data_IF_350104962832
#
_entry.id   IF_350104962832
#
_cell.length_a   1.000
_cell.length_b   1.000
_cell.length_c   1.000
_cell.angle_alpha   90.00
_cell.angle_beta   90.00
_cell.angle_gamma   90.00
#
_symmetry.space_group_name_H-M   'P 1'
#
loop_
_entity.id
_entity.type
_entity.pdbx_description
1 polymer ?
#
# COMPACT_ATOMS: atom_id res chain seq x y z
N UNK A 1 21.18 14.27 15.10
CA UNK A 1 20.28 12.84 15.64
C UNK A 1 20.00 11.78 14.76
N UNK A 2 20.88 10.53 15.11
CA UNK A 2 20.65 9.04 14.71
C UNK A 2 19.86 8.97 14.13
N UNK A 3 19.19 8.67 12.82
CA UNK A 3 18.13 7.94 12.49
C UNK A 3 17.37 6.85 13.08
N UNK A 4 16.30 6.78 13.38
CA UNK A 4 15.53 5.63 14.15
C UNK A 4 15.25 4.75 12.55
N UNK A 5 16.23 3.44 12.87
CA UNK A 5 16.14 2.82 11.94
C UNK A 5 14.65 1.59 12.24
N UNK A 6 13.62 1.14 11.52
CA UNK A 6 12.67 0.29 12.01
C UNK A 6 13.40 -1.12 12.05
N UNK A 7 13.33 -1.57 13.31
CA UNK A 7 13.51 -2.88 13.76
C UNK A 7 12.47 -3.51 13.84
N UNK A 8 12.30 -4.76 13.16
CA UNK A 8 11.31 -6.04 13.76
C UNK A 8 12.53 -7.08 13.95
N UNK A 9 11.63 -7.59 14.85
CA UNK A 9 12.12 -8.97 15.07
C UNK A 9 11.53 -10.23 14.41
N UNK A 10 12.29 -10.77 13.37
CA UNK A 10 12.00 -12.37 12.72
C UNK A 10 12.19 -13.25 13.47
N UNK A 11 11.32 -14.05 14.33
CA UNK A 11 11.80 -15.43 14.67
C UNK A 11 10.87 -16.25 13.66
N UNK A 12 11.90 -17.04 13.48
CA UNK A 12 11.97 -18.17 12.65
C UNK A 12 12.57 -19.48 13.67
N UNK A 13 11.03 -20.43 13.71
CA UNK A 13 11.23 -21.64 14.30
C UNK A 13 11.07 -23.04 13.64
N UNK A 14 12.48 -23.90 13.59
CA UNK A 14 12.42 -25.02 12.46
C UNK A 14 12.83 -26.00 13.43
N UNK A 15 11.97 -27.07 13.29
CA UNK A 15 12.12 -28.44 13.13
C UNK A 15 13.54 -29.43 12.48
N UNK A 16 14.28 -30.16 13.51
CA UNK A 16 15.68 -30.52 12.84
C UNK A 16 15.20 -32.17 13.43
N UNK A 17 15.28 -32.89 11.78
CA UNK A 17 15.04 -33.86 12.02
C UNK A 17 16.04 -34.92 11.05
N UNK A 18 16.40 -36.12 11.23
CA UNK A 18 17.41 -36.97 10.23
C UNK A 18 16.66 -36.63 8.46
N UNK A 19 15.49 -36.71 8.40
CA UNK A 19 14.39 -36.78 6.95
C UNK A 19 14.66 -35.34 6.92
N UNK A 20 15.25 -34.49 7.37
CA UNK A 20 15.53 -33.11 6.94
C UNK A 20 14.60 -31.72 8.15
N UNK A 21 15.22 -30.37 7.63
CA UNK A 21 14.58 -29.20 8.02
C UNK A 21 13.29 -29.13 7.51
N UNK A 22 12.26 -28.56 8.57
CA UNK A 22 10.75 -27.62 8.21
C UNK A 22 10.73 -26.79 8.85
N UNK A 23 10.26 -25.27 8.21
CA UNK A 23 9.67 -24.17 9.48
C UNK A 23 8.95 -24.76 10.18
N UNK A 24 8.32 -24.80 11.62
CA UNK A 24 7.52 -25.01 12.50
C UNK A 24 7.21 -24.02 12.49
N UNK A 25 6.90 -22.71 12.71
CA UNK A 25 6.60 -21.25 12.56
C UNK A 25 7.35 -20.36 12.25
N UNK A 26 6.82 -19.03 12.01
CA UNK A 26 7.36 -18.01 11.55
C UNK A 26 6.42 -16.52 12.27
N UNK A 27 7.30 -16.22 13.41
CA UNK A 27 6.06 -14.79 13.93
C UNK A 27 6.98 -13.72 13.34
N UNK A 28 6.26 -12.47 13.34
CA UNK A 28 7.33 -10.97 12.64
C UNK A 28 6.75 -10.01 13.81
N UNK A 29 7.26 -9.41 14.75
CA UNK A 29 6.72 -8.37 15.35
C UNK A 29 7.94 -6.79 15.40
N UNK A 30 6.91 -6.28 14.46
CA UNK A 30 7.08 -5.48 14.44
C UNK A 30 7.22 -4.19 15.17
N UNK A 31 8.32 -2.88 15.17
CA UNK A 31 8.65 -1.76 16.17
C UNK A 31 7.01 -0.97 16.46
N UNK A 32 7.15 0.06 16.86
CA UNK A 32 6.40 0.86 16.95
C UNK A 32 6.12 1.64 16.15
N UNK A 33 7.06 1.57 15.31
CA UNK A 33 7.45 2.60 14.01
C UNK A 33 6.04 2.20 12.96
N UNK A 34 6.05 0.61 12.58
CA UNK A 34 5.57 -0.12 12.09
C UNK A 34 4.23 0.01 12.43
N UNK A 35 3.65 -0.14 13.78
CA UNK A 35 2.29 0.03 13.91
C UNK A 35 1.99 1.49 13.96
N UNK A 36 2.55 2.56 14.59
CA UNK A 36 2.16 3.77 13.81
C UNK A 36 1.66 3.78 12.02
N UNK A 37 2.42 3.47 11.25
CA UNK A 37 1.94 3.60 9.79
C UNK A 37 1.12 2.68 9.55
N UNK A 38 0.71 1.34 10.17
CA UNK A 38 -0.03 0.28 10.11
C UNK A 38 -1.29 1.27 10.65
N UNK A 39 -1.34 1.73 11.38
CA UNK A 39 -2.07 2.71 11.82
C UNK A 39 -2.64 3.71 11.09
N UNK A 40 -1.95 4.61 10.68
CA UNK A 40 -1.97 5.54 9.89
C UNK A 40 -2.65 5.05 8.35
N UNK A 41 -2.02 4.15 7.73
CA UNK A 41 -2.33 4.02 6.81
C UNK A 41 -3.71 3.12 6.33
N UNK A 42 -4.12 2.24 7.90
CA UNK A 42 -5.65 1.86 8.61
C UNK A 42 -6.85 3.15 8.45
N UNK A 43 -6.13 4.29 8.99
CA UNK A 43 -7.08 5.60 9.18
C UNK A 43 -7.26 5.97 7.57
N UNK A 44 -6.40 6.11 6.60
CA UNK A 44 -6.40 6.63 5.45
C UNK A 44 -7.40 5.80 4.81
N UNK A 45 -7.39 4.71 4.91
CA UNK A 45 -8.36 3.97 4.16
C UNK A 45 -9.50 4.10 4.51
N UNK A 46 -9.39 4.04 5.88
CA UNK A 46 -11.19 4.08 6.64
C UNK A 46 -11.94 5.05 6.04
N UNK A 47 -11.15 6.33 6.10
CA UNK A 47 -11.69 7.54 5.44
C UNK A 47 -12.02 7.61 3.73
N UNK A 48 -11.14 7.15 2.64
CA UNK A 48 -11.04 6.66 1.92
C UNK A 48 -12.74 5.55 1.76
N UNK A 49 -12.68 4.78 2.26
CA UNK A 49 -13.74 3.99 2.18
C UNK A 49 -15.01 4.59 2.39
N UNK A 50 -15.21 5.24 3.82
CA UNK A 50 -16.21 6.17 4.15
C UNK A 50 -16.57 7.37 2.70
N UNK A 51 -16.01 7.89 2.81
CA UNK A 51 -15.74 8.87 1.46
C UNK A 51 -16.37 8.09 -0.10
N UNK A 52 -16.27 7.10 -0.33
CA UNK A 52 -17.18 6.31 -1.29
C UNK A 52 -18.17 5.46 -0.95
N UNK A 53 -18.33 5.20 0.06
CA UNK A 53 -19.14 4.20 0.68
C UNK A 53 -18.90 2.75 -0.05
N UNK A 54 -17.51 2.34 0.00
CA UNK A 54 -16.92 0.98 -0.53
C UNK A 54 -16.69 0.28 0.44
N UNK A 55 -17.26 -1.01 0.04
CA UNK A 55 -16.83 -2.43 0.75
C UNK A 55 -15.88 -3.34 0.13
N UNK A 56 -15.04 -3.60 0.67
CA UNK A 56 -13.89 -4.00 0.38
C UNK A 56 -13.71 -5.49 0.70
N UNK A 57 -14.14 -6.33 1.64
CA UNK A 57 -14.14 -7.26 2.17
C UNK A 57 -13.92 -8.47 1.54
N UNK A 58 -14.32 -8.50 0.51
CA UNK A 58 -14.91 -9.71 -0.88
C UNK A 58 -13.34 -9.07 -1.60
N UNK A 59 -12.77 -8.35 -1.67
CA UNK A 59 -11.45 -8.09 -2.52
C UNK A 59 -10.19 -8.52 -1.92
N UNK A 60 -9.38 -9.21 -2.49
CA UNK A 60 -7.78 -9.12 -2.26
C UNK A 60 -6.93 -7.62 -2.15
N UNK A 61 -6.70 -7.21 -1.44
CA UNK A 61 -5.46 -6.09 -0.95
C UNK A 61 -3.90 -6.13 -1.87
N UNK A 62 -3.44 -5.48 -2.19
CA UNK A 62 -2.14 -5.32 -2.54
C UNK A 62 -1.87 -4.35 -2.17
N UNK A 63 -0.91 -4.34 -1.44
CA UNK A 63 0.46 -2.66 -0.96
C UNK A 63 1.61 -2.98 -3.08
N UNK A 64 1.52 -1.50 -2.51
CA UNK A 64 2.66 -1.37 -3.60
C UNK A 64 3.42 -2.09 -4.55
N UNK A 65 4.20 -2.08 -3.31
CA UNK A 65 5.32 -3.20 -3.41
C UNK A 65 4.94 -4.77 -3.69
N UNK A 66 4.12 -5.04 -3.12
CA UNK A 66 3.04 -6.53 -3.69
C UNK A 66 2.70 -6.75 -4.76
N UNK A 67 2.39 -5.74 -5.72
CA UNK A 67 1.52 -4.97 -6.68
C UNK A 67 3.04 -4.89 -7.83
N UNK A 68 3.65 -4.32 -7.34
CA UNK A 68 4.84 -4.33 -8.06
C UNK A 68 5.87 -6.05 -8.63
N UNK A 69 5.60 -6.79 -7.24
CA UNK A 69 6.62 -7.81 -7.52
C UNK A 69 5.04 -8.67 -8.09
N UNK A 70 4.11 -8.54 -8.17
CA UNK A 70 3.00 -10.00 -9.09
C UNK A 70 3.59 -8.98 -10.72
N UNK A 71 3.26 -7.96 -11.01
CA UNK A 71 4.14 -7.41 -12.23
C UNK A 71 5.16 -8.02 -12.44
N UNK A 72 6.57 -8.20 -12.06
CA UNK A 72 7.88 -8.70 -12.57
C UNK A 72 7.31 -10.32 -12.44
N UNK A 73 6.42 -10.83 -12.04
CA UNK A 73 5.89 -12.16 -12.22
C UNK A 73 5.08 -12.62 -13.32
N UNK A 74 4.90 -11.35 -14.42
CA UNK A 74 3.71 -10.97 -15.82
C UNK A 74 2.20 -11.15 -15.34
N UNK A 75 1.81 -10.90 -14.13
CA UNK A 75 0.28 -10.54 -13.53
C UNK A 75 0.35 -8.89 -13.31
N UNK A 76 -0.75 -8.47 -13.63
CA UNK A 76 -1.58 -7.31 -12.83
C UNK A 76 -0.23 -5.99 -13.95
N UNK A 77 0.51 -6.10 -14.42
CA UNK A 77 1.38 -5.34 -15.00
C UNK A 77 0.76 -3.55 -15.64
N UNK A 78 -0.78 -3.87 -15.93
CA UNK A 78 -1.56 -2.47 -16.01
C UNK A 78 -1.70 -1.92 -14.35
N UNK A 79 -2.17 -2.63 -13.79
CA UNK A 79 -2.24 -1.92 -12.06
C UNK A 79 -1.14 -1.61 -11.69
N UNK A 80 -0.16 -2.20 -12.23
CA UNK A 80 1.11 -1.80 -11.46
C UNK A 80 2.21 -0.55 -11.66
N UNK A 81 1.93 -0.20 -13.08
CA UNK A 81 1.63 1.06 -13.91
C UNK A 81 1.22 1.94 -13.65
N UNK A 82 -0.42 1.73 -13.41
CA UNK A 82 -1.19 2.95 -12.71
C UNK A 82 -1.26 3.32 -11.42
N UNK A 83 -0.42 2.36 -10.51
CA UNK A 83 0.24 2.95 -8.91
C UNK A 83 1.46 3.47 -9.19
N UNK A 84 2.51 3.30 -10.68
CA UNK A 84 3.83 3.81 -10.68
C UNK A 84 3.29 5.16 -11.10
N UNK A 85 2.08 5.93 -11.94
CA UNK A 85 2.00 7.04 -12.84
C UNK A 85 1.65 7.82 -11.31
N UNK A 86 0.81 7.06 -10.55
CA UNK A 86 -0.12 7.80 -9.18
C UNK A 86 1.12 8.27 -8.51
N UNK A 87 2.23 7.24 -7.98
CA UNK A 87 3.33 7.61 -7.66
C UNK A 87 4.07 8.74 -8.40
N UNK A 88 5.24 8.17 -9.16
CA UNK A 88 5.34 9.47 -9.67
C UNK A 88 4.95 10.81 -10.08
N UNK A 89 3.57 10.86 -10.35
CA UNK A 89 2.95 12.23 -11.05
C UNK A 89 2.21 12.78 -10.22
N UNK A 90 1.29 12.27 -9.07
CA UNK A 90 0.90 12.79 -7.76
C UNK A 90 1.14 12.75 -6.70
N UNK A 91 1.89 11.47 -6.14
CA UNK A 91 2.01 11.62 -4.63
C UNK A 91 3.53 12.19 -4.67
N UNK A 92 4.93 12.37 -5.33
CA UNK A 92 5.59 12.46 -4.56
C UNK A 92 5.97 13.89 -4.88
N UNK A 93 5.52 14.54 -5.48
CA UNK A 93 5.09 16.05 -5.97
C UNK A 93 4.61 16.91 -4.36
N UNK A 94 3.87 16.27 -3.94
CA UNK A 94 3.20 16.56 -2.40
C UNK A 94 4.40 16.61 -1.15
N UNK A 95 5.23 16.07 -1.58
CA UNK A 95 6.42 15.50 -0.48
C UNK A 95 6.80 16.92 0.03
N UNK A 96 6.99 17.36 1.06
CA UNK A 96 7.41 18.45 1.74
C UNK A 96 8.23 18.23 3.11
N UNK A 97 9.69 18.13 2.92
CA UNK A 97 10.53 17.94 4.35
C UNK A 97 9.61 18.82 5.47
N UNK A 98 10.08 18.47 6.82
CA UNK A 98 10.42 17.42 6.94
C UNK A 98 9.58 16.07 6.40
N UNK A 99 8.14 16.66 6.59
CA UNK A 99 7.18 15.22 6.52
C UNK A 99 6.58 14.97 5.11
N UNK A 100 6.28 13.46 4.75
CA UNK A 100 6.18 13.03 3.79
C UNK A 100 4.58 13.25 2.73
N UNK A 101 3.38 13.14 4.25
CA UNK A 101 2.00 13.65 4.22
C UNK A 101 1.45 12.27 3.08
N UNK A 102 2.32 11.69 2.78
CA UNK A 102 1.24 10.66 1.32
C UNK A 102 1.65 8.98 1.38
N UNK A 103 1.09 8.43 1.07
CA UNK A 103 0.48 6.81 1.40
C UNK A 103 1.13 6.32 0.22
N UNK A 104 1.76 5.51 -0.03
CA UNK A 104 1.57 4.31 -1.26
C UNK A 104 -0.15 4.25 -1.53
N UNK A 105 -0.17 4.24 -2.75
CA UNK A 105 -1.63 3.25 -3.68
C UNK A 105 -2.02 2.24 -3.19
N UNK A 106 -3.30 2.10 -2.82
CA UNK A 106 -3.69 0.67 -2.07
C UNK A 106 -4.52 -0.28 -3.29
N UNK A 107 -4.49 -1.25 -4.02
CA UNK A 107 -5.30 -1.93 -4.96
C UNK A 107 -5.67 -3.33 -4.53
N UNK A 108 -7.17 -2.75 -5.09
CA UNK A 108 -8.14 -4.01 -4.47
C UNK A 108 -8.36 -4.96 -6.01
N UNK A 109 -8.25 -6.21 -5.80
CA UNK A 109 -9.15 -6.95 -6.76
C UNK A 109 -9.93 -7.88 -6.50
N UNK A 110 -10.66 -8.16 -7.41
CA UNK A 110 -12.10 -9.25 -6.99
C UNK A 110 -12.16 -9.67 -8.81
N UNK A 111 -11.87 -11.25 -9.36
CA UNK A 111 -12.23 -11.28 -10.54
C UNK A 111 -11.89 -10.59 -11.20
N UNK A 112 -12.87 -10.01 -12.18
CA UNK A 112 -12.42 -9.09 -13.37
C UNK A 112 -12.79 -7.42 -13.47
N UNK A 113 -12.95 -7.25 -11.58
CA UNK A 113 -12.92 -5.71 -11.13
C UNK A 113 -11.82 -5.16 -10.06
N UNK A 114 -10.85 -4.00 -10.39
CA UNK A 114 -10.48 -3.49 -9.52
C UNK A 114 -10.87 -2.41 -8.96
N UNK A 115 -9.99 -1.47 -7.46
CA UNK A 115 -10.15 -0.37 -6.96
C UNK A 115 -8.65 -0.20 -6.98
N UNK A 116 -7.94 1.08 -7.27
CA UNK A 116 -6.91 1.69 -6.62
C UNK A 116 -7.23 2.60 -6.08
N UNK A 117 -6.75 3.11 -4.80
CA UNK A 117 -7.10 3.89 -3.44
C UNK A 117 -5.76 4.40 -3.50
N UNK A 118 -6.05 6.10 -3.14
CA UNK A 118 -5.13 6.95 -2.53
C UNK A 118 -5.75 8.00 -2.32
N UNK A 119 -4.75 8.84 -1.18
CA UNK A 119 -5.13 10.26 -0.45
C UNK A 119 -4.12 11.27 -1.19
N UNK A 120 -4.39 12.13 -1.20
CA UNK A 120 -3.28 13.41 -1.67
C UNK A 120 -3.02 13.87 0.01
N UNK A 121 -2.09 14.71 0.37
CA UNK A 121 -1.37 15.24 1.34
C UNK A 121 -2.77 16.77 1.88
N UNK A 122 -3.36 17.41 0.89
CA UNK A 122 -4.52 18.01 1.58
C UNK A 122 -5.82 17.49 1.72
N UNK A 123 -6.17 16.11 2.14
CA UNK A 123 -6.60 15.10 2.33
C UNK A 123 -7.61 14.89 1.37
N UNK A 124 -7.57 14.97 -0.04
CA UNK A 124 -7.94 14.41 -1.23
C UNK A 124 -8.40 13.00 -1.80
N UNK A 125 -9.35 12.57 -1.15
CA UNK A 125 -9.70 10.88 -1.70
C UNK A 125 -9.85 10.60 -2.76
N UNK A 126 -8.76 9.78 -3.49
CA UNK A 126 -8.91 9.78 -5.23
C UNK A 126 -9.31 7.69 -5.31
N UNK A 127 -10.07 7.99 -5.82
CA UNK A 127 -10.81 6.43 -6.16
C UNK A 127 -10.10 6.37 -7.73
N UNK A 128 -9.98 5.00 -8.40
CA UNK A 128 -10.26 4.82 -9.93
C UNK A 128 -10.71 2.88 -9.80
N UNK A 129 -11.53 3.07 -10.06
CA UNK A 129 -12.30 1.86 -10.44
C UNK A 129 -11.94 1.37 -11.93
N UNK A 130 -11.71 0.04 -11.98
CA UNK A 130 -10.77 -0.55 -13.21
C UNK A 130 -11.74 -1.21 -13.71
N UNK A 131 -11.94 -2.11 -14.83
CA UNK A 131 -12.35 -3.74 -15.01
C UNK A 131 -11.63 -4.69 -16.41
N UNK A 132 -11.36 -5.48 -16.12
CA UNK A 132 -10.38 -6.24 -17.10
C UNK A 132 -11.64 -6.66 -17.75
N UNK A 133 -11.05 -6.70 -19.24
CA UNK A 133 -11.70 -6.66 -20.74
C UNK A 133 -10.11 -7.47 -21.45
N UNK A 134 -10.80 -8.47 -22.14
CA UNK A 134 -9.85 -9.13 -23.00
C UNK A 134 -8.25 -9.45 -22.85
N UNK A 135 -8.22 -9.74 -21.11
CA UNK A 135 -7.05 -9.46 -20.32
C UNK A 135 -5.96 -8.44 -20.18
N UNK A 136 -7.14 -7.53 -20.57
CA UNK A 136 -6.21 -5.73 -19.97
C UNK A 136 -6.91 -5.42 -19.42
N UNK A 137 -6.64 -4.48 -18.08
CA UNK A 137 -7.46 -3.50 -16.74
C UNK A 137 -7.59 -2.49 -18.04
N UNK A 138 -9.00 -1.72 -17.79
CA UNK A 138 -9.01 -0.34 -18.46
C UNK A 138 -9.86 0.32 -17.48
N UNK A 139 -9.46 1.53 -16.76
CA UNK A 139 -10.27 2.70 -16.19
C UNK A 139 -11.08 2.80 -16.73
N UNK A 140 -12.47 2.67 -16.02
CA UNK A 140 -13.98 3.32 -16.02
C UNK A 140 -13.85 4.38 -15.54
N UNK A 141 -13.40 4.77 -14.62
CA UNK A 141 -14.03 5.77 -13.64
C UNK A 141 -12.75 6.61 -12.71
N UNK A 142 -12.88 7.24 -12.49
CA UNK A 142 -11.53 8.05 -12.05
C UNK A 142 -12.63 9.24 -10.65
N UNK A 143 -12.79 8.95 -9.58
CA UNK A 143 -13.97 9.78 -8.97
C UNK A 143 -12.65 10.56 -7.81
N UNK A 144 -12.92 11.76 -7.56
CA UNK A 144 -12.27 12.71 -6.42
C UNK A 144 -12.96 13.37 -5.52
N UNK A 145 -13.12 13.03 -4.23
CA UNK A 145 -13.60 13.56 -3.04
C UNK A 145 -13.27 14.19 -2.01
N UNK A 146 -13.45 15.23 -1.16
CA UNK A 146 -12.53 15.86 -0.19
C UNK A 146 -12.96 14.77 1.13
N UNK A 147 -12.00 14.29 1.56
CA UNK A 147 -11.83 13.69 3.06
C UNK A 147 -10.81 14.29 3.86
N UNK A 148 -10.69 13.79 5.03
CA UNK A 148 -9.88 14.17 6.00
C UNK A 148 -8.60 14.59 5.66
N UNK A 149 -7.76 15.66 6.22
CA UNK A 149 -6.44 16.41 5.56
C UNK A 149 -5.42 15.48 5.95
N UNK A 150 -4.17 15.03 5.54
CA UNK A 150 -3.86 14.18 6.38
C UNK A 150 -2.24 14.77 7.58
N UNK A 151 -2.57 13.71 7.80
CA UNK A 151 -1.76 14.50 9.63
C UNK A 151 -0.17 14.54 9.04
N UNK A 152 0.17 15.16 9.75
CA UNK A 152 1.72 15.65 9.37
C UNK A 152 2.84 14.88 10.18
N UNK A 153 2.21 13.61 10.75
CA UNK A 153 3.56 12.87 10.84
C UNK A 153 4.17 11.74 10.86
N UNK A 154 4.36 11.47 9.67
CA UNK A 154 4.89 10.79 8.69
C UNK A 154 6.23 11.33 8.36
N UNK A 155 7.46 11.70 8.48
CA UNK A 155 9.06 12.34 8.27
C UNK A 155 9.21 11.08 7.10
N UNK A 156 9.42 12.07 5.87
CA UNK A 156 10.10 11.77 4.84
C UNK A 156 11.25 10.55 4.29
N UNK A 157 11.89 10.52 5.22
CA UNK A 157 13.17 10.04 5.37
C UNK A 157 12.57 8.36 5.65
N UNK A 158 12.11 8.06 6.92
CA UNK A 158 11.39 6.83 7.67
C UNK A 158 11.33 5.85 6.19
N UNK A 159 11.12 6.19 5.30
CA UNK A 159 10.97 5.03 3.96
C UNK A 159 12.39 5.36 2.96
N UNK A 160 13.31 4.94 3.62
CA UNK A 160 14.82 4.55 2.75
C UNK A 160 14.42 3.83 1.62
N UNK A 161 14.74 4.14 0.69
CA UNK A 161 14.10 3.25 -0.64
C UNK A 161 15.78 1.79 -0.36
N UNK A 162 15.41 0.71 -0.32
CA UNK A 162 16.68 -0.01 -0.41
C UNK A 162 16.58 -0.27 -2.07
N UNK A 163 17.72 0.45 -2.27
CA UNK A 163 18.56 0.42 -3.72
C UNK A 163 19.01 -0.94 -3.39
#
# INVERSE_FOLDING_TARGET
MPTPHPYGIETITMGVAPSGIKVINYEHKGDEWEQKMEKFKNEVLMDIQKTFNLDLNAYQKYEYEQLRYQAEQGKFMKLAKINEDIVINELNKEIKPPYKNVIYPMTFIKGDEAFILYKKADGTNVLYTLRKKNDNWLILNKETKEGKEMAKELLWYMFKQIN
#
